data_IF_676795237319
#
_entry.id   IF_676795237319
#
_cell.length_a   1.000
_cell.length_b   1.000
_cell.length_c   1.000
_cell.angle_alpha   90.00
_cell.angle_beta   90.00
_cell.angle_gamma   90.00
#
_symmetry.space_group_name_H-M   'P 1'
#
loop_
_entity.id
_entity.type
_entity.pdbx_description
1 polymer ?
#
# COMPACT_ATOMS: atom_id res chain seq x y z
N UNK A 1 23.39 26.89 1.07
CA UNK A 1 22.78 28.19 0.40
C UNK A 1 21.13 28.30 0.36
N UNK A 2 20.20 27.96 1.57
CA UNK A 2 18.93 27.28 1.69
C UNK A 2 17.90 28.33 1.11
N UNK A 3 17.12 27.80 0.23
CA UNK A 3 16.01 28.33 -0.76
C UNK A 3 15.10 27.26 -0.07
N UNK A 4 14.67 27.38 1.13
CA UNK A 4 13.65 26.72 1.53
C UNK A 4 12.34 28.19 0.96
N UNK A 5 11.88 27.98 0.32
CA UNK A 5 10.52 28.54 0.13
C UNK A 5 9.42 28.15 0.78
N UNK A 6 8.91 28.87 2.18
CA UNK A 6 7.99 28.72 2.82
C UNK A 6 6.97 29.58 1.66
N UNK A 7 5.66 28.57 1.86
CA UNK A 7 4.83 28.94 1.16
C UNK A 7 3.41 27.98 0.52
N UNK A 8 4.02 26.42 0.42
CA UNK A 8 2.92 25.87 -0.50
C UNK A 8 3.12 24.21 0.49
N UNK A 9 2.80 23.87 1.39
CA UNK A 9 2.12 22.72 2.11
C UNK A 9 0.91 21.85 1.75
N UNK A 10 0.00 23.11 1.43
CA UNK A 10 -1.02 22.99 0.69
C UNK A 10 -1.72 23.31 -0.65
N UNK A 11 -1.78 22.19 -1.34
CA UNK A 11 -2.35 22.59 -3.15
C UNK A 11 -3.76 22.50 -2.71
N UNK A 12 -4.43 23.50 -3.81
CA UNK A 12 -5.64 23.83 -3.77
C UNK A 12 -5.64 23.25 -5.38
N UNK A 13 -6.91 23.35 -6.09
CA UNK A 13 -7.08 22.73 -7.04
C UNK A 13 -8.72 22.94 -7.48
N UNK A 14 -9.15 23.91 -7.86
CA UNK A 14 -10.29 24.00 -8.68
C UNK A 14 -10.89 23.07 -9.46
N UNK A 15 -11.64 22.68 -9.66
CA UNK A 15 -12.48 21.85 -10.64
C UNK A 15 -13.73 22.34 -11.12
N UNK A 16 -14.44 22.06 -12.19
CA UNK A 16 -15.44 22.55 -12.72
C UNK A 16 -16.44 21.24 -13.17
N UNK A 17 -17.87 21.09 -13.24
CA UNK A 17 -18.33 20.11 -13.12
C UNK A 17 -18.11 19.21 -14.69
N UNK A 18 -17.61 19.68 -15.49
CA UNK A 18 -16.61 18.90 -16.54
C UNK A 18 -15.25 18.59 -16.27
N UNK A 19 -15.05 18.52 -14.58
CA UNK A 19 -13.83 17.61 -14.25
C UNK A 19 -12.86 18.38 -15.26
N UNK A 20 -12.53 19.95 -15.62
CA UNK A 20 -11.32 20.29 -15.28
C UNK A 20 -10.97 21.33 -14.66
N UNK A 21 -9.97 21.23 -14.78
CA UNK A 21 -8.91 22.30 -13.68
C UNK A 21 -9.24 23.75 -14.06
N UNK A 22 -9.83 24.35 -13.39
CA UNK A 22 -9.83 26.08 -13.90
C UNK A 22 -9.19 26.86 -13.23
N UNK A 23 -8.76 26.62 -11.78
CA UNK A 23 -7.47 27.64 -11.25
C UNK A 23 -6.83 25.97 -10.33
N UNK A 24 -5.48 25.98 -10.29
CA UNK A 24 -4.55 25.94 -9.36
C UNK A 24 -3.41 26.61 -8.73
N UNK A 25 -2.88 26.41 -7.24
CA UNK A 25 -1.72 26.99 -7.13
C UNK A 25 -0.50 26.96 -7.71
N UNK A 26 -0.57 25.39 -7.87
CA UNK A 26 0.51 24.79 -8.74
C UNK A 26 0.25 24.23 -10.15
N UNK A 27 1.42 24.18 -10.72
CA UNK A 27 1.72 23.89 -12.04
C UNK A 27 0.90 22.92 -12.49
N UNK A 28 0.00 23.60 -14.23
CA UNK A 28 -1.40 22.14 -14.32
C UNK A 28 -0.45 21.01 -14.50
N UNK A 29 0.70 21.06 -14.84
CA UNK A 29 0.76 19.28 -14.88
C UNK A 29 1.26 18.90 -14.22
N UNK A 30 1.55 19.28 -12.66
CA UNK A 30 1.33 18.81 -11.42
C UNK A 30 0.27 18.97 -10.98
N UNK A 31 -0.35 19.84 -10.75
CA UNK A 31 -2.18 19.56 -10.66
C UNK A 31 -2.49 18.36 -10.93
N UNK A 32 -2.41 17.93 -12.69
CA UNK A 32 -3.09 16.70 -12.72
C UNK A 32 -2.52 15.58 -11.99
N UNK A 33 -1.14 15.55 -12.33
CA UNK A 33 -0.53 14.47 -11.54
C UNK A 33 -1.25 14.45 -10.03
N UNK A 34 -1.16 14.82 -9.02
CA UNK A 34 -1.78 14.73 -8.11
C UNK A 34 -3.49 14.72 -8.09
N UNK A 35 -4.16 14.86 -9.01
CA UNK A 35 -5.88 14.61 -9.36
C UNK A 35 -6.12 13.09 -9.26
N UNK A 36 -4.75 13.22 -10.55
CA UNK A 36 -4.73 11.30 -10.77
C UNK A 36 -3.92 10.38 -9.39
N UNK A 37 -2.89 10.83 -8.82
CA UNK A 37 -2.36 9.94 -8.27
C UNK A 37 -2.86 9.81 -6.92
N UNK A 38 -3.95 10.44 -6.91
CA UNK A 38 -4.62 10.33 -5.57
C UNK A 38 -6.23 10.56 -5.46
N UNK A 39 -6.22 10.21 -7.02
CA UNK A 39 -7.85 9.75 -7.14
C UNK A 39 -8.70 10.53 -6.88
N UNK A 40 -8.83 11.67 -6.93
CA UNK A 40 -9.47 12.59 -6.43
C UNK A 40 -10.47 12.84 -7.41
N UNK A 41 -10.69 12.47 -8.75
CA UNK A 41 -12.25 12.54 -9.65
C UNK A 41 -12.85 11.36 -9.46
N UNK A 42 -12.45 10.11 -8.62
CA UNK A 42 -13.39 8.71 -8.29
C UNK A 42 -14.03 9.15 -6.75
N UNK A 43 -13.77 10.11 -5.95
CA UNK A 43 -14.00 10.85 -4.93
C UNK A 43 -14.28 11.98 -5.12
N UNK A 44 -15.17 13.03 -5.97
CA UNK A 44 -16.46 14.08 -6.08
C UNK A 44 -17.29 13.80 -5.31
N UNK A 45 -17.41 14.67 -4.21
CA UNK A 45 -18.63 14.35 -3.33
C UNK A 45 -20.02 14.67 -3.84
N UNK A 46 -20.65 14.32 -3.78
CA UNK A 46 -22.65 14.02 -3.97
C UNK A 46 -22.83 15.20 -3.21
N UNK A 47 -22.35 15.68 -1.77
CA UNK A 47 -23.08 16.63 -1.17
C UNK A 47 -22.28 17.78 -0.52
N UNK A 48 -21.87 18.03 0.49
CA UNK A 48 -21.18 19.32 0.89
C UNK A 48 -19.56 18.82 0.73
N UNK A 49 -18.83 17.54 1.64
CA UNK A 49 -17.74 17.60 1.65
C UNK A 49 -17.16 16.17 1.37
N UNK A 50 -15.78 15.85 1.33
CA UNK A 50 -15.18 14.29 1.56
C UNK A 50 -14.01 14.77 1.85
N UNK A 51 -13.89 14.11 2.80
CA UNK A 51 -12.43 13.71 3.28
C UNK A 51 -11.91 12.41 3.52
N UNK A 52 -10.74 12.07 2.72
CA UNK A 52 -9.79 10.61 2.93
C UNK A 52 -8.43 11.20 3.33
N UNK A 53 -7.57 10.06 3.16
CA UNK A 53 -6.02 10.17 3.33
C UNK A 53 -5.54 8.64 2.07
N UNK A 54 -4.70 9.66 1.82
CA UNK A 54 -3.72 8.66 0.16
C UNK A 54 -2.63 9.06 0.50
N UNK A 55 -1.89 7.99 0.54
CA UNK A 55 -0.54 8.17 0.66
C UNK A 55 -0.25 8.98 1.82
N UNK A 56 0.50 10.20 1.61
CA UNK A 56 1.30 11.16 2.81
C UNK A 56 0.30 12.34 2.55
N UNK A 57 -0.86 12.54 1.89
CA UNK A 57 -1.69 13.12 1.61
C UNK A 57 -2.70 13.58 2.38
N UNK A 58 -3.66 14.50 3.00
CA UNK A 58 -4.86 14.79 3.26
C UNK A 58 -5.38 14.72 2.40
N UNK A 59 -6.66 14.83 1.76
CA UNK A 59 -7.19 15.29 0.60
C UNK A 59 -8.75 15.46 1.15
N UNK A 60 -9.24 16.80 1.12
CA UNK A 60 -10.74 17.15 1.41
C UNK A 60 -11.33 17.91 -0.27
N UNK A 61 -11.79 17.26 -0.33
CA UNK A 61 -12.68 18.02 -1.81
C UNK A 61 -14.06 18.12 -0.89
N UNK A 62 -14.10 20.04 -1.53
CA UNK A 62 -15.63 20.62 -0.86
C UNK A 62 -16.35 20.77 -2.47
N UNK A 63 -17.62 20.56 -2.03
CA UNK A 63 -18.75 21.28 -3.69
C UNK A 63 -19.51 22.49 -3.15
N UNK A 64 -19.24 22.98 -3.90
CA UNK A 64 -20.20 24.55 -3.60
C UNK A 64 -20.84 24.90 -5.33
N UNK A 65 -21.64 25.95 -4.82
CA UNK A 65 -22.05 26.82 -5.90
C UNK A 65 -21.57 28.01 -6.56
N UNK A 66 -21.28 28.39 -7.41
CA UNK A 66 -21.05 30.22 -7.64
C UNK A 66 -21.76 30.18 -8.74
N UNK A 67 -22.56 31.40 -8.62
CA UNK A 67 -23.20 31.49 -9.68
C UNK A 67 -24.03 30.73 -10.06
N UNK A 68 -24.98 29.69 -9.38
CA UNK A 68 -25.59 28.47 -10.16
C UNK A 68 -24.46 27.75 -10.42
N UNK A 69 -23.19 27.85 -10.59
CA UNK A 69 -22.46 26.64 -11.37
C UNK A 69 -21.48 26.06 -10.21
N UNK A 70 -21.82 24.78 -10.28
CA UNK A 70 -21.44 24.26 -9.19
C UNK A 70 -19.76 23.68 -9.77
N UNK A 71 -18.84 24.23 -8.48
CA UNK A 71 -17.42 23.39 -8.21
C UNK A 71 -17.02 22.66 -7.28
N UNK A 72 -15.65 22.03 -7.41
CA UNK A 72 -15.51 21.36 -6.65
C UNK A 72 -13.60 22.00 -6.08
N UNK A 73 -13.66 22.33 -5.07
CA UNK A 73 -12.03 22.57 -4.27
C UNK A 73 -11.47 21.18 -4.13
N UNK A 74 -10.73 20.79 -4.71
CA UNK A 74 -9.28 19.58 -3.76
C UNK A 74 -8.48 20.71 -3.16
N UNK A 75 -8.71 20.31 -1.68
CA UNK A 75 -7.29 20.85 -1.06
C UNK A 75 -6.52 19.71 -0.72
N UNK A 76 -5.35 19.57 -1.21
CA UNK A 76 -4.09 18.56 -1.01
C UNK A 76 -3.20 18.89 0.18
N UNK A 77 -3.09 18.41 1.20
CA UNK A 77 -2.11 18.29 2.65
C UNK A 77 -1.61 17.62 2.23
N UNK A 78 0.75 17.70 2.41
CA UNK A 78 1.19 17.01 2.41
C UNK A 78 1.42 17.05 4.36
N UNK A 79 0.83 15.66 5.00
CA UNK A 79 0.87 15.07 6.41
C UNK A 79 2.68 15.22 6.52
N UNK A 80 2.91 15.59 7.53
CA UNK A 80 3.93 15.80 8.10
C UNK A 80 4.71 14.34 8.41
N UNK A 81 6.12 14.47 8.96
CA UNK A 81 7.07 13.40 9.18
C UNK A 81 6.38 12.75 10.39
N UNK A 82 5.18 13.22 11.19
CA UNK A 82 4.58 12.26 11.85
C UNK A 82 3.70 11.13 11.35
N UNK A 83 3.23 11.33 10.08
CA UNK A 83 2.87 10.68 9.40
C UNK A 83 3.25 9.44 9.29
N UNK A 84 4.75 9.41 8.67
CA UNK A 84 5.89 8.74 8.06
C UNK A 84 6.02 7.94 9.41
N UNK A 85 6.37 8.53 10.53
CA UNK A 85 6.87 7.41 11.54
C UNK A 85 5.50 6.94 11.97
N UNK A 86 3.60 7.27 11.97
CA UNK A 86 2.89 6.68 12.41
C UNK A 86 2.33 5.51 11.62
N UNK A 87 2.63 5.61 10.34
CA UNK A 87 2.57 4.33 9.56
C UNK A 87 3.67 3.70 8.10
N UNK A 88 4.67 4.00 8.77
CA UNK A 88 5.70 3.28 8.10
C UNK A 88 6.60 2.43 9.15
N UNK A 89 6.96 1.15 8.06
CA UNK A 89 7.64 0.46 8.99
C UNK A 89 9.39 0.99 9.08
N UNK A 90 9.63 1.82 9.79
CA UNK A 90 11.39 1.83 9.92
C UNK A 90 12.41 0.96 9.62
N UNK A 91 12.22 -0.39 9.35
CA UNK A 91 13.21 -1.66 8.89
C UNK A 91 13.02 -1.93 7.50
N UNK A 92 11.71 -1.66 6.48
CA UNK A 92 11.46 -1.79 5.76
C UNK A 92 10.61 -1.00 4.94
N UNK A 93 10.67 0.19 5.12
CA UNK A 93 9.82 1.51 4.61
C UNK A 93 8.72 0.78 3.73
N UNK A 94 7.93 0.10 4.14
CA UNK A 94 6.52 -0.35 3.94
C UNK A 94 5.66 0.24 4.69
N UNK A 95 4.73 0.30 4.48
CA UNK A 95 3.53 0.89 5.35
C UNK A 95 3.30 -0.36 7.18
N UNK A 96 3.12 0.36 7.47
CA UNK A 96 3.22 -0.83 8.93
C UNK A 96 1.65 -1.17 9.30
N UNK A 97 1.35 -1.52 10.42
CA UNK A 97 0.35 -2.21 10.87
C UNK A 97 -0.95 -1.14 11.15
N UNK A 98 -0.38 0.08 11.78
CA UNK A 98 -1.15 0.93 11.65
C UNK A 98 -2.18 1.70 10.79
N UNK A 99 -1.73 1.35 9.85
CA UNK A 99 -1.57 1.68 8.31
C UNK A 99 -3.08 1.01 7.73
N UNK A 100 -2.81 -0.52 8.21
CA UNK A 100 -3.56 -1.67 8.12
C UNK A 100 -4.88 -1.10 8.42
N UNK A 101 -5.06 -0.65 10.02
CA UNK A 101 -6.04 -0.47 10.46
C UNK A 101 -6.68 0.64 10.10
N UNK A 102 -6.41 1.90 9.53
CA UNK A 102 -7.03 2.50 8.65
C UNK A 102 -7.51 2.48 7.90
N UNK A 103 -6.86 1.37 6.58
CA UNK A 103 -6.82 1.12 5.23
C UNK A 103 -8.35 0.47 5.57
N UNK A 104 -8.57 -0.67 6.57
CA UNK A 104 -9.67 -1.79 6.52
C UNK A 104 -10.95 -0.50 6.68
N UNK A 105 -10.88 0.41 7.60
CA UNK A 105 -11.98 1.16 7.95
C UNK A 105 -12.38 1.76 6.60
N UNK A 106 -11.28 2.31 5.34
CA UNK A 106 -11.57 2.70 4.33
C UNK A 106 -12.61 2.08 3.47
N UNK A 107 -11.49 0.81 3.51
CA UNK A 107 -12.24 -0.27 2.33
C UNK A 107 -14.19 -0.73 2.65
N UNK A 108 -13.87 -0.45 4.03
CA UNK A 108 -15.62 -0.84 4.69
C UNK A 108 -16.14 0.99 3.90
N UNK A 109 -16.05 1.90 4.28
CA UNK A 109 -16.75 3.32 3.65
C UNK A 109 -16.74 3.54 2.82
N UNK A 110 -15.42 3.38 1.56
CA UNK A 110 -15.27 4.66 0.81
C UNK A 110 -15.39 4.09 -0.66
N UNK A 111 -15.64 2.34 -0.65
CA UNK A 111 -15.21 1.51 -1.84
C UNK A 111 -13.72 1.51 -2.71
N UNK A 112 -12.72 2.31 -1.79
CA UNK A 112 -11.40 2.31 -1.92
C UNK A 112 -11.04 0.26 -2.26
N UNK A 113 -10.61 0.46 -3.46
CA UNK A 113 -10.00 -0.77 -4.32
C UNK A 113 -11.14 -1.88 -3.85
N UNK A 114 -12.54 -1.44 -4.87
CA UNK A 114 -13.57 -2.55 -5.10
C UNK A 114 -13.09 -4.02 -5.51
N UNK A 115 -12.31 -4.09 -5.81
CA UNK A 115 -11.89 -5.42 -5.78
C UNK A 115 -9.83 -5.24 -6.37
N UNK A 116 -9.72 -6.54 -4.99
CA UNK A 116 -8.47 -6.57 -5.34
C UNK A 116 -7.82 -7.86 -4.71
N UNK A 117 -6.73 -8.54 -5.05
CA UNK A 117 -6.03 -9.39 -4.38
C UNK A 117 -5.48 -9.20 -3.18
N UNK A 118 -5.93 -9.80 -2.43
CA UNK A 118 -4.81 -9.81 -0.28
C UNK A 118 -3.75 -10.88 -1.07
N UNK A 119 -2.46 -10.85 -1.16
CA UNK A 119 -1.31 -11.37 -1.06
C UNK A 119 -1.29 -11.35 0.53
N UNK A 120 -0.94 -12.83 1.85
CA UNK A 120 -0.55 -12.90 2.81
C UNK A 120 0.60 -13.60 2.81
N UNK A 121 1.65 -13.26 2.94
CA UNK A 121 3.64 -13.51 2.85
C UNK A 121 3.98 -13.74 4.64
N UNK A 122 4.45 -14.63 4.71
CA UNK A 122 5.42 -15.52 6.14
C UNK A 122 6.75 -16.05 5.64
N UNK A 123 7.57 -15.07 6.05
CA UNK A 123 9.30 -15.48 5.90
C UNK A 123 9.24 -16.94 6.52
N UNK A 124 9.56 -17.81 6.36
CA UNK A 124 10.00 -19.06 6.62
C UNK A 124 11.07 -19.17 7.13
N UNK A 125 10.78 -19.59 8.71
CA UNK A 125 12.25 -19.80 9.46
C UNK A 125 13.12 -18.94 10.18
N UNK A 126 12.01 -17.57 10.45
CA UNK A 126 12.61 -16.41 10.52
C UNK A 126 13.20 -16.59 12.03
N UNK A 127 12.36 -17.46 13.04
CA UNK A 127 12.65 -18.14 14.36
C UNK A 127 14.20 -18.36 14.17
N UNK A 128 14.42 -19.39 13.37
CA UNK A 128 16.00 -20.28 13.48
C UNK A 128 16.97 -19.46 13.37
N UNK A 129 16.46 -18.50 12.35
CA UNK A 129 17.88 -17.62 11.83
C UNK A 129 18.15 -16.44 12.71
N UNK A 130 16.95 -16.35 13.62
CA UNK A 130 17.16 -15.44 14.70
C UNK A 130 17.89 -16.24 15.95
N UNK A 131 17.77 -17.13 16.30
CA UNK A 131 18.20 -18.28 17.23
C UNK A 131 19.74 -18.45 16.98
N UNK A 132 20.13 -18.77 15.36
CA UNK A 132 21.43 -19.31 15.40
C UNK A 132 21.80 -18.27 14.65
N UNK A 133 21.68 -17.52 14.20
CA UNK A 133 22.35 -15.79 13.91
C UNK A 133 22.32 -14.46 14.73
N UNK A 134 21.85 -14.81 15.45
CA UNK A 134 20.93 -13.23 16.57
C UNK A 134 19.77 -12.49 15.45
N UNK A 135 19.34 -11.41 16.28
CA UNK A 135 18.30 -10.64 15.91
C UNK A 135 18.68 -9.36 14.53
N UNK A 136 19.76 -9.16 14.76
CA UNK A 136 20.46 -8.08 13.55
C UNK A 136 20.61 -9.22 12.56
N UNK A 137 20.92 -10.35 12.34
CA UNK A 137 20.75 -10.98 10.98
C UNK A 137 18.94 -11.16 10.36
N UNK A 138 18.25 -11.34 11.82
CA UNK A 138 16.44 -11.74 11.05
C UNK A 138 15.99 -10.39 10.75
N UNK A 139 16.72 -9.24 10.97
CA UNK A 139 16.50 -7.70 10.56
C UNK A 139 16.76 -7.54 9.25
N UNK A 140 18.35 -8.28 8.48
CA UNK A 140 18.41 -8.45 7.39
C UNK A 140 17.50 -8.61 6.52
N UNK A 141 17.36 -10.04 7.13
CA UNK A 141 16.26 -10.67 6.00
C UNK A 141 15.03 -10.27 6.07
N UNK A 142 14.49 -9.43 6.87
CA UNK A 142 13.27 -8.92 6.84
C UNK A 142 13.47 -7.67 5.89
N UNK A 143 14.44 -7.03 5.99
CA UNK A 143 14.95 -5.81 5.20
C UNK A 143 14.84 -6.36 3.71
N UNK A 144 15.11 -7.52 3.60
CA UNK A 144 15.64 -7.52 2.15
C UNK A 144 14.58 -8.19 1.60
N UNK A 145 13.28 -8.56 2.41
CA UNK A 145 12.18 -9.36 1.96
C UNK A 145 11.28 -7.82 1.57
N UNK A 146 11.21 -6.71 2.58
CA UNK A 146 10.88 -5.38 2.25
C UNK A 146 11.16 -5.37 0.95
N UNK A 147 12.61 -5.16 0.94
CA UNK A 147 13.01 -4.43 -0.38
C UNK A 147 12.57 -5.15 -0.98
N UNK A 148 12.16 -6.40 -1.60
CA UNK A 148 11.75 -7.50 -2.70
C UNK A 148 10.62 -7.18 -2.99
N UNK A 149 9.58 -6.82 -2.10
CA UNK A 149 8.09 -6.71 -2.17
C UNK A 149 8.15 -5.00 -2.83
N UNK A 150 8.81 -3.92 -2.46
CA UNK A 150 8.42 -2.87 -2.76
C UNK A 150 8.96 -2.96 -4.43
N UNK A 151 9.73 -2.91 -4.60
CA UNK A 151 10.23 -3.22 -6.11
C UNK A 151 9.57 -4.18 -6.95
N UNK A 152 8.69 -5.13 -6.53
CA UNK A 152 7.60 -6.05 -7.31
C UNK A 152 6.40 -5.65 -7.56
N UNK A 153 5.98 -4.66 -6.95
CA UNK A 153 4.50 -3.97 -6.53
C UNK A 153 4.27 -2.43 -7.74
N UNK A 154 3.33 -2.34 -8.40
CA UNK A 154 3.01 -1.08 -8.87
C UNK A 154 2.66 -0.08 -8.05
N UNK A 155 3.02 0.95 -8.55
CA UNK A 155 2.59 2.03 -7.57
C UNK A 155 1.19 2.61 -7.07
N UNK A 156 0.04 1.73 -7.42
CA UNK A 156 -1.23 1.75 -7.09
C UNK A 156 -1.30 0.72 -6.44
N UNK A 157 -0.81 -0.74 -5.58
CA UNK A 157 -0.45 -1.99 -5.14
C UNK A 157 -0.05 -0.83 -3.85
N UNK A 158 -0.33 -1.66 -2.71
CA UNK A 158 0.07 -1.72 -1.05
C UNK A 158 0.18 -2.75 -0.43
N UNK A 159 1.93 -2.28 0.04
CA UNK A 159 2.51 -3.47 0.51
C UNK A 159 2.52 -2.72 2.19
N UNK A 160 2.44 -3.62 2.82
CA UNK A 160 2.20 -3.95 4.56
C UNK A 160 2.98 -4.40 5.27
N UNK A 161 3.86 -4.32 6.20
CA UNK A 161 4.48 -5.13 7.42
C UNK A 161 3.53 -4.87 8.57
N UNK A 162 2.90 -6.43 8.58
CA UNK A 162 1.95 -6.58 8.96
C UNK A 162 2.28 -6.81 10.64
N UNK A 163 3.31 -7.93 10.42
CA UNK A 163 4.09 -8.75 11.95
C UNK A 163 5.11 -8.83 11.64
N UNK A 164 6.07 -9.39 12.91
CA UNK A 164 7.32 -9.03 13.02
C UNK A 164 7.77 -10.28 11.45
N UNK A 165 7.27 -10.89 11.13
CA UNK A 165 7.93 -11.66 9.46
C UNK A 165 6.69 -11.45 8.73
N UNK A 166 5.68 -10.83 9.25
CA UNK A 166 4.21 -11.41 8.28
C UNK A 166 3.97 -9.95 7.30
N UNK A 167 4.20 -10.24 5.99
CA UNK A 167 3.58 -8.87 5.22
C UNK A 167 2.12 -8.95 4.50
N UNK A 168 1.49 -7.78 3.85
CA UNK A 168 0.38 -8.05 3.71
C UNK A 168 0.73 -7.25 2.28
N UNK A 169 0.00 -7.84 1.00
CA UNK A 169 -0.09 -7.11 -0.25
C UNK A 169 -1.05 -6.74 -0.85
N UNK A 170 -1.87 -5.41 -1.13
CA UNK A 170 -3.10 -5.34 -2.05
C UNK A 170 -2.73 -5.22 -3.74
N UNK A 171 -3.13 -6.09 -4.17
CA UNK A 171 -2.83 -5.94 -5.57
C UNK A 171 -4.29 -5.32 -6.28
N UNK A 172 -3.88 -4.14 -6.79
CA UNK A 172 -5.26 -3.51 -7.59
C UNK A 172 -5.47 -3.85 -8.81
N UNK A 173 -5.82 -5.40 -9.00
CA UNK A 173 -5.91 -5.91 -10.19
C UNK A 173 -7.20 -7.03 -9.59
N UNK A 174 -8.62 -7.29 -10.58
CA UNK A 174 -9.43 -8.54 -10.36
C UNK A 174 -8.35 -9.84 -11.19
N UNK A 175 -7.54 -10.32 -11.54
CA UNK A 175 -6.68 -11.59 -12.07
C UNK A 175 -5.72 -11.96 -11.14
N UNK A 176 -6.40 -12.97 -11.02
CA UNK A 176 -5.52 -14.57 -10.26
C UNK A 176 -3.75 -14.48 -10.61
N UNK A 177 -3.90 -14.17 -11.87
CA UNK A 177 -2.42 -14.74 -12.62
C UNK A 177 -1.80 -13.42 -11.70
N UNK A 178 -1.99 -12.23 -11.51
CA UNK A 178 -1.29 -11.05 -11.79
C UNK A 178 -0.42 -10.61 -9.96
N UNK A 179 -1.35 -11.36 -9.44
CA UNK A 179 -1.30 -11.86 -7.94
C UNK A 179 0.08 -12.64 -7.78
N UNK A 180 -0.31 -14.16 -8.77
CA UNK A 180 1.04 -15.30 -8.61
C UNK A 180 2.05 -14.22 -9.46
N UNK A 181 2.12 -13.24 -10.31
CA UNK A 181 3.39 -13.03 -11.26
C UNK A 181 3.66 -11.95 -10.00
N UNK A 182 3.51 -11.20 -9.20
CA UNK A 182 4.01 -10.84 -8.01
C UNK A 182 4.73 -11.17 -7.43
N UNK A 183 3.98 -12.37 -6.77
CA UNK A 183 4.69 -13.10 -5.78
C UNK A 183 6.02 -13.93 -6.45
N UNK A 184 5.90 -14.24 -7.73
CA UNK A 184 7.16 -14.58 -8.44
C UNK A 184 8.19 -14.04 -8.55
N UNK A 185 7.74 -12.67 -8.54
CA UNK A 185 8.88 -11.64 -8.82
C UNK A 185 9.29 -11.34 -7.66
N UNK A 186 8.98 -11.70 -6.50
CA UNK A 186 9.48 -11.15 -5.05
C UNK A 186 10.18 -12.08 -4.35
N UNK A 187 10.12 -13.71 -5.21
CA UNK A 187 11.08 -14.83 -4.98
C UNK A 187 11.85 -14.78 -6.04
N UNK A 188 12.05 -13.95 -7.20
CA UNK A 188 13.46 -13.75 -7.35
C UNK A 188 14.19 -12.62 -7.68
N UNK A 189 13.71 -11.98 -6.63
CA UNK A 189 14.05 -10.33 -6.00
C UNK A 189 14.89 -11.36 -5.10
N UNK A 190 14.32 -11.53 -4.04
CA UNK A 190 14.94 -12.19 -3.34
C UNK A 190 15.98 -12.94 -3.29
N UNK A 191 15.85 -14.04 -4.06
CA UNK A 191 16.67 -14.67 -4.37
C UNK A 191 17.90 -14.11 -5.33
N UNK A 192 17.99 -13.17 -5.93
CA UNK A 192 19.23 -12.48 -6.40
C UNK A 192 19.77 -11.54 -5.55
N UNK A 193 18.90 -10.83 -4.36
CA UNK A 193 19.81 -10.59 -3.49
C UNK A 193 20.35 -11.25 -2.30
N UNK A 194 20.33 -12.86 -2.42
CA UNK A 194 20.59 -13.93 -1.39
C UNK A 194 21.90 -14.28 -1.84
N UNK A 195 21.73 -14.02 -3.38
CA UNK A 195 23.38 -14.53 -3.76
C UNK A 195 24.55 -14.13 -3.77
N UNK A 196 24.32 -12.84 -2.61
CA UNK A 196 25.53 -12.30 -2.68
C UNK A 196 26.43 -12.59 -0.50
N UNK A 197 25.37 -13.44 -0.26
CA UNK A 197 25.57 -14.06 0.85
C UNK A 197 24.97 -14.91 1.27
N UNK A 198 25.62 -15.45 2.44
CA UNK A 198 25.33 -17.34 3.13
C UNK A 198 23.86 -17.28 3.84
N UNK A 199 23.28 -17.00 3.24
CA UNK A 199 21.29 -17.15 3.84
C UNK A 199 20.27 -17.33 3.06
N UNK A 200 20.04 -18.37 2.53
CA UNK A 200 18.86 -19.05 2.02
C UNK A 200 17.60 -18.51 2.62
N UNK A 201 17.11 -17.20 1.91
CA UNK A 201 15.75 -16.81 2.70
C UNK A 201 14.34 -17.35 1.38
N UNK A 202 13.75 -17.95 2.19
CA UNK A 202 12.40 -18.70 1.74
C UNK A 202 11.00 -17.80 2.25
N UNK A 203 10.03 -17.67 1.27
CA UNK A 203 8.79 -17.20 1.62
C UNK A 203 7.76 -18.17 0.80
N UNK A 204 6.84 -18.38 2.33
CA UNK A 204 5.26 -18.41 2.29
C UNK A 204 4.49 -17.87 1.63
N UNK A 205 3.47 -18.01 0.38
CA UNK A 205 2.61 -16.88 0.03
C UNK A 205 1.08 -17.35 -0.09
N UNK A 206 0.08 -16.72 0.40
CA UNK A 206 -1.32 -17.24 0.25
C UNK A 206 -2.28 -15.93 -0.35
N UNK A 207 -2.86 -16.06 -1.27
CA UNK A 207 -3.78 -15.63 -2.26
C UNK A 207 -5.20 -15.16 -1.92
N UNK A 208 -6.09 -14.29 -1.88
CA UNK A 208 -7.38 -14.51 -1.56
C UNK A 208 -7.76 -13.13 -2.51
N UNK A 209 -9.07 -13.43 -3.21
CA UNK A 209 -9.95 -12.63 -4.16
C UNK A 209 -10.55 -11.76 -3.16
N UNK A 210 -10.81 -10.05 -2.64
CA UNK A 210 -11.69 -9.29 -2.46
C UNK A 210 -12.61 -8.74 -3.77
N UNK A 211 -13.71 -8.71 -3.58
CA UNK A 211 -14.19 -7.69 -3.95
C UNK A 211 -15.60 -7.28 -2.56
N UNK A 212 -16.40 -6.03 -2.99
CA UNK A 212 -17.27 -5.14 -2.36
C UNK A 212 -18.39 -6.30 -1.29
N UNK A 213 -18.84 -7.23 -2.15
CA UNK A 213 -19.80 -8.59 -1.69
C UNK A 213 -19.00 -9.08 -0.50
N UNK A 214 -17.66 -9.50 -0.38
CA UNK A 214 -17.33 -10.10 0.64
C UNK A 214 -16.89 -9.26 1.75
N UNK A 215 -16.69 -9.76 2.98
CA UNK A 215 -16.52 -9.38 4.23
C UNK A 215 -15.01 -9.34 4.36
N UNK A 216 -14.18 -8.09 4.52
CA UNK A 216 -12.79 -8.54 4.17
C UNK A 216 -12.35 -9.33 5.18
N UNK A 217 -12.74 -9.66 6.57
CA UNK A 217 -12.37 -10.82 7.61
C UNK A 217 -12.23 -11.82 6.76
N UNK A 218 -13.12 -12.55 6.37
CA UNK A 218 -12.56 -13.77 5.32
C UNK A 218 -12.27 -14.07 4.46
N UNK A 219 -11.78 -13.08 3.39
CA UNK A 219 -10.72 -12.83 2.71
C UNK A 219 -9.70 -12.92 3.45
N UNK A 220 -9.65 -12.08 4.58
CA UNK A 220 -7.72 -12.26 5.26
C UNK A 220 -7.73 -13.99 5.49
N UNK A 221 -8.83 -14.98 6.24
CA UNK A 221 -8.62 -16.24 6.58
C UNK A 221 -8.23 -17.18 5.74
N UNK A 222 -8.95 -16.43 4.50
CA UNK A 222 -8.56 -17.57 3.54
C UNK A 222 -7.40 -17.36 2.58
N UNK A 223 -6.62 -16.02 3.05
CA UNK A 223 -5.55 -15.68 2.34
C UNK A 223 -4.47 -16.58 3.40
N UNK A 224 -4.61 -16.18 4.24
CA UNK A 224 -4.02 -17.26 5.63
C UNK A 224 -3.72 -18.44 5.39
N UNK A 225 -4.93 -19.42 5.40
CA UNK A 225 -5.09 -20.66 5.41
C UNK A 225 -4.23 -20.84 4.22
N UNK A 226 -4.36 -20.61 2.61
CA UNK A 226 -4.17 -20.71 1.87
C UNK A 226 -2.42 -20.77 1.63
N UNK A 227 -1.73 -19.47 2.14
CA UNK A 227 -0.16 -19.20 2.71
C UNK A 227 0.23 -20.50 3.88
N UNK A 228 -0.41 -21.01 4.46
CA UNK A 228 0.07 -22.08 5.70
C UNK A 228 0.07 -23.26 5.07
N UNK A 229 -1.12 -23.55 3.52
CA UNK A 229 -0.79 -24.28 2.89
C UNK A 229 0.29 -24.82 2.59
N UNK A 230 0.49 -23.75 1.94
CA UNK A 230 2.15 -23.68 1.23
C UNK A 230 3.65 -24.11 2.37
N UNK A 231 3.17 -23.27 3.53
CA UNK A 231 4.03 -23.39 4.24
C UNK A 231 4.40 -24.94 5.12
N UNK A 232 3.47 -25.37 5.30
CA UNK A 232 3.42 -27.22 4.84
C UNK A 232 3.75 -27.62 4.25
N UNK A 233 3.80 -27.43 3.01
CA UNK A 233 3.82 -28.55 1.73
C UNK A 233 5.45 -28.44 1.65
N UNK A 234 6.14 -27.35 1.96
CA UNK A 234 7.61 -26.90 2.15
C UNK A 234 8.25 -27.68 3.54
N UNK A 235 7.80 -27.93 4.16
CA UNK A 235 7.93 -28.21 5.42
C UNK A 235 8.41 -29.87 5.05
N UNK A 236 7.25 -30.33 4.82
CA UNK A 236 7.14 -32.00 4.53
C UNK A 236 8.22 -32.47 3.39
N UNK A 237 7.96 -31.54 2.16
CA UNK A 237 9.57 -31.26 1.36
C UNK A 237 10.71 -31.66 1.77
N UNK A 238 11.04 -31.14 2.59
CA UNK A 238 12.57 -30.90 3.56
C UNK A 238 12.77 -31.84 4.23
N UNK A 239 11.82 -32.79 4.38
CA UNK A 239 11.83 -34.22 5.17
C UNK A 239 12.63 -35.42 4.61
N UNK A 240 13.38 -35.12 4.18
CA UNK A 240 14.04 -36.35 2.52
C UNK A 240 15.54 -35.81 2.81
#
# INVERSE_FOLDING_TARGET
MDKITESEDIIYILINQQRSICYSNVDKTIAEEHLSELHIFDYLPFDNTISYEIKYYKVTVYKFNLDKTMYYLAVIRLQDNLYKYAYRDYLTGLYNRNYWEQLKIKISEANLHKRFYLIIIDIDNLKFINDNKGHLEGDKVIKIVGQSIKESIRKDDIAIRYGGDEFFILISSNKMYVAQMVINRIRKSINKRCKTGDIRIEISAGTAYYNSVCNLENVIIMADKNMYKEKNRKKSSRIF
#
